data_IF_574579275455
#
_entry.id   IF_574579275455
#
_cell.length_a   1.000
_cell.length_b   1.000
_cell.length_c   1.000
_cell.angle_alpha   90.00
_cell.angle_beta   90.00
_cell.angle_gamma   90.00
#
_symmetry.space_group_name_H-M   'P 1'
#
loop_
_entity.id
_entity.type
_entity.pdbx_description
1 polymer ?
#
# COMPACT_ATOMS: atom_id res chain seq x y z
N UNK A 1 -16.47 -4.87 6.80
CA UNK A 1 -17.87 -3.99 6.31
C UNK A 1 -16.41 -2.30 6.26
N UNK A 2 -15.68 -1.93 6.99
CA UNK A 2 -14.73 -1.24 6.81
C UNK A 2 -13.62 -1.03 5.42
N UNK A 3 -13.33 -2.09 5.61
CA UNK A 3 -12.05 -2.47 4.72
C UNK A 3 -12.65 -2.97 3.14
N UNK A 4 -14.24 -3.12 3.34
CA UNK A 4 -14.42 -3.08 1.90
C UNK A 4 -15.00 -2.01 1.11
N UNK A 5 -15.13 -1.04 2.00
CA UNK A 5 -15.50 0.95 1.27
C UNK A 5 -14.01 1.30 0.98
N UNK A 6 -13.07 0.83 1.93
CA UNK A 6 -11.71 1.61 1.91
C UNK A 6 -10.97 0.70 0.19
N UNK A 7 -10.87 -0.56 0.00
CA UNK A 7 -10.66 -1.10 -1.10
C UNK A 7 -11.67 -0.69 -2.45
N UNK A 8 -13.03 -1.04 -2.12
CA UNK A 8 -13.84 0.16 -3.11
C UNK A 8 -13.37 1.54 -3.46
N UNK A 9 -12.70 2.04 -2.62
CA UNK A 9 -12.21 3.60 -3.13
C UNK A 9 -11.33 3.51 -3.58
N UNK A 10 -10.13 2.58 -3.24
CA UNK A 10 -9.12 2.35 -3.69
C UNK A 10 -9.20 2.17 -5.18
N UNK A 11 -10.18 1.11 -5.57
CA UNK A 11 -10.48 0.40 -6.54
C UNK A 11 -11.44 2.01 -7.97
N UNK A 12 -11.76 2.21 -7.41
CA UNK A 12 -12.42 3.74 -8.33
C UNK A 12 -11.51 4.99 -8.65
N UNK A 13 -10.62 5.01 -7.39
CA UNK A 13 -9.71 5.31 -7.68
C UNK A 13 -8.42 5.44 -8.67
N UNK A 14 -8.17 3.87 -8.25
CA UNK A 14 -7.65 3.37 -9.65
C UNK A 14 -7.92 3.43 -11.24
N UNK A 15 -9.19 2.83 -11.02
CA UNK A 15 -9.80 3.34 -12.44
C UNK A 15 -10.17 4.54 -13.71
N UNK A 16 -10.43 5.52 -12.05
CA UNK A 16 -10.22 7.10 -12.62
C UNK A 16 -8.93 7.32 -12.89
N UNK A 17 -8.16 6.70 -12.71
CA UNK A 17 -6.72 7.25 -12.60
C UNK A 17 -6.39 6.61 -14.36
N UNK A 18 -7.14 5.54 -14.48
CA UNK A 18 -6.45 4.48 -15.67
C UNK A 18 -7.74 5.31 -16.77
N UNK A 19 -8.41 5.52 -16.71
CA UNK A 19 -9.43 6.49 -17.53
C UNK A 19 -8.79 7.36 -17.66
N UNK A 20 -7.84 8.98 -17.07
CA UNK A 20 -7.21 9.85 -17.27
C UNK A 20 -5.96 9.23 -18.15
N UNK A 21 -5.04 8.61 -17.68
CA UNK A 21 -3.90 8.09 -18.59
C UNK A 21 -4.39 7.64 -19.89
N UNK A 22 -5.80 7.12 -20.05
CA UNK A 22 -6.39 6.52 -21.51
C UNK A 22 -6.16 7.74 -22.06
N UNK A 23 -7.12 8.49 -21.78
CA UNK A 23 -7.62 9.78 -22.63
C UNK A 23 -6.24 10.52 -22.64
N UNK A 24 -5.50 10.89 -21.87
CA UNK A 24 -4.12 11.76 -22.06
C UNK A 24 -3.43 10.87 -23.43
N UNK A 25 -3.49 9.58 -23.18
CA UNK A 25 -2.29 8.96 -24.14
C UNK A 25 -2.70 8.62 -25.43
N UNK A 26 -4.18 8.16 -25.68
CA UNK A 26 -4.80 7.39 -26.55
C UNK A 26 -3.82 5.96 -26.74
N UNK A 27 -3.66 5.30 -25.57
CA UNK A 27 -2.99 4.25 -26.03
C UNK A 27 -2.85 3.45 -24.99
N UNK A 28 -3.73 2.13 -25.05
CA UNK A 28 -4.17 0.92 -24.76
C UNK A 28 -3.02 0.31 -23.75
N UNK A 29 -1.85 0.34 -24.40
CA UNK A 29 -0.73 -0.17 -23.83
C UNK A 29 -0.47 0.50 -22.55
N UNK A 30 -0.11 2.04 -22.44
CA UNK A 30 -0.28 2.69 -21.19
C UNK A 30 -1.61 2.68 -19.95
N UNK A 31 -2.78 2.69 -20.61
CA UNK A 31 -3.85 1.97 -19.99
C UNK A 31 -3.65 0.90 -19.37
N UNK A 32 -3.15 -0.46 -19.92
CA UNK A 32 -3.04 -1.92 -19.50
C UNK A 32 -1.40 -1.95 -18.39
N UNK A 33 -0.93 -0.87 -18.80
CA UNK A 33 0.46 -0.85 -17.17
C UNK A 33 0.07 -0.02 -16.26
N UNK A 34 -0.94 0.69 -16.72
CA UNK A 34 -1.38 1.64 -15.41
C UNK A 34 -2.48 0.87 -14.35
N UNK A 35 -2.97 0.19 -14.91
CA UNK A 35 -3.89 -0.65 -14.12
C UNK A 35 -3.41 -1.67 -13.48
N UNK A 36 -2.55 -2.33 -13.96
CA UNK A 36 -1.54 -3.75 -13.28
C UNK A 36 -0.97 -2.70 -12.09
N UNK A 37 -0.14 -1.62 -12.97
CA UNK A 37 0.54 -1.02 -11.42
C UNK A 37 -0.44 -0.47 -10.12
N UNK A 38 -1.26 -0.15 -10.69
CA UNK A 38 -2.48 0.47 -9.57
C UNK A 38 -2.87 -0.81 -8.95
N UNK A 39 -3.18 -2.08 -9.33
CA UNK A 39 -3.51 -2.81 -8.57
C UNK A 39 -2.15 -3.63 -8.07
N UNK A 40 -0.81 -3.50 -8.12
CA UNK A 40 0.05 -4.08 -7.11
C UNK A 40 0.30 -3.00 -6.09
N UNK A 41 -0.15 -1.72 -6.56
CA UNK A 41 -0.41 -0.71 -5.67
C UNK A 41 -0.89 -0.83 -4.21
N UNK A 42 -2.52 -1.31 -4.76
CA UNK A 42 -3.49 -1.43 -3.59
C UNK A 42 -3.63 -3.01 -3.15
N UNK A 43 -2.88 -3.68 -4.03
CA UNK A 43 -2.67 -5.21 -3.48
C UNK A 43 -1.14 -4.92 -1.99
N UNK A 44 0.13 -3.79 -2.39
CA UNK A 44 0.97 -3.67 -1.40
C UNK A 44 0.74 -2.87 -0.10
N UNK A 45 -0.95 -2.40 -0.27
CA UNK A 45 -1.49 -1.58 0.70
C UNK A 45 -2.26 -2.03 1.72
N UNK A 46 -3.42 -3.11 0.77
CA UNK A 46 -4.22 -3.91 1.57
C UNK A 46 -4.17 -5.13 1.47
N UNK A 47 -3.29 -5.92 0.97
CA UNK A 47 -3.06 -6.98 1.78
C UNK A 47 -2.04 -7.35 2.89
N UNK A 48 -1.03 -6.50 2.83
CA UNK A 48 -0.47 -6.90 4.38
C UNK A 48 -0.99 -6.96 5.64
N UNK A 49 -1.09 -8.28 6.78
CA UNK A 49 -1.18 -8.26 7.76
C UNK A 49 -0.52 -6.73 8.37
N UNK A 50 -1.20 -6.09 8.75
CA UNK A 50 -1.03 -4.78 9.25
C UNK A 50 -0.93 -4.91 10.92
N UNK A 51 -1.13 -5.78 11.44
CA UNK A 51 -1.14 -6.01 12.99
C UNK A 51 0.04 -6.81 12.82
N UNK A 52 0.34 -7.38 12.18
CA UNK A 52 2.00 -8.66 12.04
C UNK A 52 2.85 -7.46 12.21
N UNK A 53 2.97 -6.73 11.13
CA UNK A 53 4.66 -5.22 11.03
C UNK A 53 3.83 -4.43 11.69
N UNK A 54 2.68 -4.36 13.19
CA UNK A 54 2.97 -3.33 14.03
C UNK A 54 3.78 -3.60 15.33
N UNK A 55 4.41 -4.51 15.52
CA UNK A 55 5.16 -5.35 16.51
C UNK A 55 6.77 -4.79 15.76
N UNK A 56 7.39 -5.23 16.85
CA UNK A 56 8.93 -4.17 16.68
C UNK A 56 9.79 -5.54 15.69
N UNK A 57 10.72 -5.47 15.06
CA UNK A 57 11.23 -5.88 14.14
C UNK A 57 11.89 -7.10 14.82
N UNK A 58 12.74 -7.09 15.71
CA UNK A 58 13.06 -8.25 16.87
C UNK A 58 11.84 -9.48 16.63
N UNK A 59 10.83 -9.02 17.08
CA UNK A 59 10.17 -10.13 17.18
C UNK A 59 9.08 -10.67 15.72
N UNK A 60 9.58 -10.14 14.30
CA UNK A 60 8.76 -10.93 13.36
C UNK A 60 9.06 -12.32 12.87
N UNK A 61 10.33 -12.39 13.46
CA UNK A 61 10.70 -14.13 13.73
C UNK A 61 9.92 -14.86 15.06
N UNK A 62 9.16 -14.21 15.63
CA UNK A 62 8.78 -15.32 16.78
C UNK A 62 7.38 -15.38 16.49
N UNK A 63 6.80 -16.57 16.46
CA UNK A 63 5.80 -17.13 16.59
C UNK A 63 4.61 -15.52 17.21
N UNK A 64 3.57 -15.81 16.36
CA UNK A 64 2.48 -14.87 16.61
C UNK A 64 1.67 -15.13 17.99
N UNK A 65 1.85 -14.28 19.05
CA UNK A 65 1.11 -15.16 20.18
C UNK A 65 -0.31 -14.66 20.12
N UNK A 66 -1.22 -16.09 20.71
CA UNK A 66 -2.65 -16.00 20.80
C UNK A 66 -2.95 -15.27 21.77
N UNK A 67 -3.80 -14.22 21.04
CA UNK A 67 -3.96 -13.24 21.75
C UNK A 67 -4.04 -13.20 23.39
N UNK A 68 -2.93 -12.64 23.40
CA UNK A 68 -3.07 -12.20 25.22
C UNK A 68 -3.56 -10.91 25.38
N UNK A 69 -4.17 -10.53 26.35
CA UNK A 69 -5.09 -9.93 26.76
C UNK A 69 -4.98 -8.49 26.39
N UNK A 70 -6.05 -7.42 25.94
CA UNK A 70 -6.25 -6.29 25.72
C UNK A 70 -5.67 -4.95 26.68
N UNK A 71 -5.37 -5.94 27.80
CA UNK A 71 -5.16 -4.86 29.18
C UNK A 71 -3.29 -4.23 29.02
N UNK A 72 -3.10 -5.03 28.03
CA UNK A 72 -1.16 -4.81 28.32
C UNK A 72 -0.93 -3.89 27.16
N UNK A 73 -1.75 -2.51 26.61
CA UNK A 73 -1.60 -1.25 26.18
C UNK A 73 -0.80 -0.50 26.75
N UNK A 74 0.60 -1.16 26.77
CA UNK A 74 1.05 0.01 27.92
C UNK A 74 1.29 1.67 27.06
N UNK A 75 0.77 2.36 27.63
CA UNK A 75 0.73 3.87 27.03
C UNK A 75 1.84 3.98 26.64
N UNK A 76 1.90 4.02 25.43
CA UNK A 76 3.28 4.72 24.38
C UNK A 76 3.09 5.62 23.88
N UNK A 77 2.40 6.99 24.57
CA UNK A 77 2.18 7.88 23.80
C UNK A 77 2.90 8.39 22.83
N UNK A 78 3.77 7.74 22.46
CA UNK A 78 4.76 8.78 21.57
C UNK A 78 4.85 7.98 20.36
N UNK A 79 3.92 8.75 18.87
CA UNK A 79 4.50 8.46 17.67
C UNK A 79 5.46 7.43 17.45
N UNK A 80 5.31 6.45 17.52
CA UNK A 80 6.17 4.66 17.01
C UNK A 80 6.02 4.91 15.56
N UNK A 81 6.03 5.93 14.96
CA UNK A 81 6.61 5.95 13.45
C UNK A 81 7.33 4.56 13.40
N UNK A 82 6.93 3.42 12.89
CA UNK A 82 7.74 2.58 12.48
C UNK A 82 8.32 3.25 11.03
N UNK A 83 9.99 3.37 10.93
CA UNK A 83 10.37 4.36 10.38
C UNK A 83 10.55 3.42 9.46
N UNK A 84 10.80 2.22 9.21
CA UNK A 84 11.32 1.12 8.28
C UNK A 84 9.73 0.65 7.45
N UNK A 85 8.93 0.16 8.12
CA UNK A 85 8.08 0.04 7.11
C UNK A 85 7.60 1.33 6.21
N UNK A 86 7.65 3.05 6.67
CA UNK A 86 7.48 4.03 5.84
C UNK A 86 8.82 4.19 5.20
N UNK A 87 9.46 4.11 5.48
CA UNK A 87 10.80 3.89 4.04
C UNK A 87 10.48 3.05 3.14
N UNK A 88 10.37 1.38 3.56
CA UNK A 88 10.27 0.37 2.70
C UNK A 88 8.88 0.64 1.64
N UNK A 89 7.76 1.28 2.37
CA UNK A 89 7.26 1.26 1.19
C UNK A 89 7.28 2.96 0.42
N UNK A 90 7.45 3.88 1.15
CA UNK A 90 7.61 5.32 0.24
C UNK A 90 8.93 4.70 -0.92
N UNK A 91 9.71 3.34 -0.49
CA UNK A 91 10.84 3.43 -1.01
C UNK A 91 10.51 3.04 -2.54
N UNK A 92 9.70 1.73 -2.35
CA UNK A 92 8.88 0.87 -3.82
C UNK A 92 7.75 1.66 -4.02
N UNK A 93 7.36 2.71 -3.51
CA UNK A 93 5.89 2.75 -4.37
C UNK A 93 6.43 4.23 -4.58
N UNK A 94 7.61 4.99 -4.22
CA UNK A 94 7.86 6.11 -5.05
C UNK A 94 9.20 5.59 -6.20
N UNK A 95 10.06 4.37 -6.04
CA UNK A 95 10.61 3.77 -7.31
C UNK A 95 9.96 3.58 -8.45
N UNK A 96 8.77 2.97 -8.15
CA UNK A 96 7.80 2.34 -8.81
C UNK A 96 6.92 3.58 -9.64
N UNK A 97 6.53 4.29 -8.76
CA UNK A 97 5.73 5.37 -9.18
C UNK A 97 6.73 6.27 -10.53
N UNK A 98 7.85 6.81 -10.10
CA UNK A 98 8.57 7.50 -10.83
C UNK A 98 8.85 6.58 -12.18
N UNK A 99 9.10 5.18 -12.04
CA UNK A 99 9.01 4.45 -12.97
C UNK A 99 8.10 4.58 -14.41
N UNK A 100 6.73 4.26 -13.64
CA UNK A 100 5.51 4.38 -14.17
C UNK A 100 5.30 5.78 -14.87
N UNK A 101 5.46 6.88 -14.51
CA UNK A 101 5.43 7.94 -14.32
C UNK A 101 6.53 8.51 -16.12
N UNK A 102 7.45 8.05 -16.08
CA UNK A 102 8.25 8.02 -17.05
C UNK A 102 8.50 7.07 -18.12
N UNK A 103 7.47 6.12 -18.11
CA UNK A 103 6.87 5.42 -19.02
C UNK A 103 5.29 5.81 -19.65
N UNK A 104 4.61 6.70 -18.99
CA UNK A 104 3.91 7.10 -19.58
C UNK A 104 3.95 8.39 -20.31
N UNK A 105 4.97 9.13 -19.61
CA UNK A 105 5.34 10.48 -20.51
C UNK A 105 6.16 10.16 -21.95
N UNK A 106 6.79 9.22 -21.84
CA UNK A 106 7.70 8.36 -22.96
C UNK A 106 7.25 7.59 -23.96
#
# INVERSE_FOLDING_TARGET
MANDAVLRSCLLLVGAVVLLVGIYTHSFKKMFATYLFGLFAIAGLVLPDWEFFDRDFSQWFTPMPAHGNPSQKSNSTRFRIYPLRMVVLTTIYGFGLYKWWMFITN
#
